data_IF_544222701294
#
_entry.id   IF_544222701294
#
_cell.length_a   1.000
_cell.length_b   1.000
_cell.length_c   1.000
_cell.angle_alpha   90.00
_cell.angle_beta   90.00
_cell.angle_gamma   90.00
#
_symmetry.space_group_name_H-M   'P 1'
#
loop_
_entity.id
_entity.type
_entity.pdbx_description
1 polymer ?
#
# COMPACT_ATOMS: atom_id res chain seq x y z
N UNK A 1 -9.59 17.23 8.71
CA UNK A 1 -8.90 17.04 7.38
C UNK A 1 -7.41 15.92 7.87
N UNK A 2 -7.12 14.97 7.22
CA UNK A 2 -6.01 14.09 7.33
C UNK A 2 -5.36 14.33 5.65
N UNK A 3 -3.59 14.66 6.47
CA UNK A 3 -2.54 14.33 5.32
C UNK A 3 -1.84 13.17 5.13
N UNK A 4 -2.11 12.53 3.92
CA UNK A 4 -0.96 10.99 3.89
C UNK A 4 0.23 11.55 2.53
N UNK A 5 1.60 10.88 2.72
CA UNK A 5 2.32 10.90 2.20
C UNK A 5 2.49 9.88 1.29
N UNK A 6 2.63 10.34 0.13
CA UNK A 6 2.59 9.50 -0.82
C UNK A 6 4.39 9.16 -1.30
N UNK A 7 5.08 7.65 -0.41
CA UNK A 7 6.13 7.87 -0.70
C UNK A 7 6.22 6.59 -0.54
N UNK A 8 7.52 5.65 -1.10
CA UNK A 8 8.08 4.33 0.21
C UNK A 8 9.47 4.50 1.07
N UNK A 9 9.59 6.49 0.97
CA UNK A 9 11.17 6.36 1.88
C UNK A 9 11.02 6.47 2.91
N UNK A 10 11.58 5.48 3.60
CA UNK A 10 11.59 4.93 5.27
C UNK A 10 12.21 6.59 6.22
N UNK A 11 12.80 7.62 5.44
CA UNK A 11 13.44 8.62 6.00
C UNK A 11 12.47 9.64 5.90
N UNK A 12 11.42 9.94 4.98
CA UNK A 12 10.84 10.76 4.44
C UNK A 12 9.71 10.44 5.93
N UNK A 13 9.30 8.93 5.86
CA UNK A 13 7.90 8.36 6.86
C UNK A 13 8.71 9.06 7.90
N UNK A 14 9.80 8.24 8.27
CA UNK A 14 10.12 8.69 9.91
C UNK A 14 9.92 10.35 10.49
N UNK A 15 10.70 11.15 9.61
CA UNK A 15 10.71 12.62 9.86
C UNK A 15 9.44 13.09 9.71
N UNK A 16 8.07 12.89 8.50
CA UNK A 16 7.08 13.33 8.61
C UNK A 16 6.08 12.92 9.63
N UNK A 17 6.56 11.54 9.94
CA UNK A 17 5.72 11.40 11.16
C UNK A 17 6.21 11.74 12.57
N UNK A 18 7.78 11.99 12.84
CA UNK A 18 7.82 12.87 14.08
C UNK A 18 7.62 14.11 14.69
N UNK A 19 7.51 14.66 12.87
CA UNK A 19 7.29 16.61 12.90
C UNK A 19 5.76 16.14 12.92
N UNK A 20 5.02 15.20 13.22
CA UNK A 20 3.51 15.57 13.03
C UNK A 20 2.71 15.75 12.12
N UNK A 21 3.07 15.80 10.70
CA UNK A 21 2.62 16.37 9.83
C UNK A 21 1.87 15.67 8.72
N UNK A 22 1.59 14.34 8.93
CA UNK A 22 1.01 13.16 8.58
C UNK A 22 0.01 12.45 9.43
N UNK A 23 -0.82 11.79 8.83
CA UNK A 23 -1.97 10.79 9.63
C UNK A 23 -1.81 9.39 8.86
N UNK A 24 -1.29 9.27 7.90
CA UNK A 24 -0.55 7.93 7.41
C UNK A 24 0.12 8.02 5.95
N UNK A 25 0.35 6.56 5.08
CA UNK A 25 1.36 6.49 3.82
C UNK A 25 0.42 5.90 2.61
N UNK A 26 0.75 6.31 1.67
CA UNK A 26 0.00 5.59 0.39
C UNK A 26 1.11 5.00 -0.32
N UNK A 27 1.23 4.02 -0.53
CA UNK A 27 2.32 3.02 -1.11
C UNK A 27 1.63 2.18 -1.96
N UNK A 28 0.87 2.49 -2.71
CA UNK A 28 0.52 1.38 -4.16
C UNK A 28 1.30 1.29 -4.91
N UNK A 29 1.30 0.13 -5.81
CA UNK A 29 2.32 -0.60 -6.61
C UNK A 29 2.95 0.38 -7.82
N UNK A 30 2.10 1.43 -8.47
CA UNK A 30 2.88 2.39 -9.16
C UNK A 30 3.52 3.07 -8.03
N UNK A 31 3.88 3.79 -6.75
CA UNK A 31 4.30 4.92 -6.13
C UNK A 31 5.60 3.49 -6.21
N UNK A 32 5.87 2.35 -5.50
CA UNK A 32 6.29 1.37 -5.36
C UNK A 32 7.72 1.52 -6.55
N UNK A 33 6.81 1.19 -7.95
CA UNK A 33 7.32 0.76 -9.20
C UNK A 33 7.97 2.47 -9.53
N UNK A 34 7.62 3.36 -9.42
CA UNK A 34 8.35 4.70 -9.35
C UNK A 34 9.28 5.01 -8.58
N UNK A 35 9.71 4.49 -7.37
CA UNK A 35 10.81 4.92 -6.57
C UNK A 35 11.77 3.61 -6.32
N UNK A 36 11.14 2.84 -6.20
CA UNK A 36 11.89 1.69 -6.33
C UNK A 36 11.52 0.23 -7.50
N UNK A 37 12.31 0.63 -8.85
CA UNK A 37 11.64 -0.39 -9.72
C UNK A 37 12.32 -1.85 -9.45
N UNK A 38 11.28 -2.51 -9.68
CA UNK A 38 11.38 -4.11 -9.42
C UNK A 38 11.38 -4.61 -8.46
N UNK A 39 11.03 -3.87 -7.25
CA UNK A 39 10.92 -4.39 -5.84
C UNK A 39 9.51 -5.24 -5.40
N UNK A 40 9.45 -5.89 -4.75
CA UNK A 40 8.27 -6.63 -4.52
C UNK A 40 7.38 -5.69 -3.45
N UNK A 41 6.27 -5.87 -4.10
CA UNK A 41 5.54 -5.27 -3.09
C UNK A 41 4.83 -5.83 -1.64
N UNK A 42 5.05 -6.49 -1.76
CA UNK A 42 4.79 -7.43 -0.35
C UNK A 42 6.06 -7.03 0.50
N UNK A 43 7.07 -7.03 0.28
CA UNK A 43 8.50 -6.66 0.95
C UNK A 43 8.59 -5.18 1.53
N UNK A 44 8.34 -4.41 0.64
CA UNK A 44 8.22 -2.91 1.18
C UNK A 44 7.07 -2.77 1.40
N UNK A 45 5.64 -3.00 1.37
CA UNK A 45 4.88 -2.77 2.18
C UNK A 45 4.80 -3.34 3.79
N UNK A 46 5.46 -4.41 3.75
CA UNK A 46 5.90 -4.62 5.10
C UNK A 46 7.23 -4.37 5.97
N UNK A 47 8.20 -3.62 5.13
CA UNK A 47 8.93 -3.34 5.45
C UNK A 47 8.63 -1.77 6.03
N UNK A 48 7.25 -0.85 5.54
CA UNK A 48 6.87 0.25 5.57
C UNK A 48 5.81 0.31 6.88
N UNK A 49 4.83 -0.89 7.04
CA UNK A 49 4.46 -1.29 8.36
C UNK A 49 5.33 -1.53 9.41
N UNK A 50 6.58 -1.58 9.40
CA UNK A 50 7.22 -1.76 10.48
C UNK A 50 8.50 -0.21 10.76
N UNK A 51 8.17 0.80 10.00
CA UNK A 51 8.91 1.62 10.04
C UNK A 51 7.62 2.91 10.86
N UNK A 52 6.80 2.39 10.66
CA UNK A 52 5.52 3.67 11.57
C UNK A 52 4.07 2.50 11.54
N UNK A 53 3.43 3.32 12.72
CA UNK A 53 2.26 2.33 13.23
C UNK A 53 1.40 3.39 12.67
N UNK A 54 1.27 4.04 11.49
CA UNK A 54 0.29 5.15 10.64
C UNK A 54 -0.33 4.20 10.01
N UNK A 55 -1.14 4.09 9.48
CA UNK A 55 -2.48 3.89 8.60
C UNK A 55 -1.40 3.66 7.31
N UNK A 56 -1.58 2.89 6.37
CA UNK A 56 -0.69 2.34 5.43
C UNK A 56 -1.87 2.37 4.26
N UNK A 57 -2.03 2.89 2.90
CA UNK A 57 -2.53 3.07 2.60
C UNK A 57 -2.03 1.74 0.93
N UNK A 58 -2.16 0.72 1.04
CA UNK A 58 -1.40 0.11 0.14
C UNK A 58 -2.60 -0.95 -1.17
N UNK A 59 -2.33 -1.43 -1.90
CA UNK A 59 -2.89 -2.06 -3.02
C UNK A 59 -2.43 -3.07 -3.81
N UNK A 60 -3.03 -3.90 -4.05
CA UNK A 60 -2.47 -5.24 -4.98
C UNK A 60 -2.14 -5.14 -6.66
N UNK A 61 -1.09 -5.14 -7.56
CA UNK A 61 -1.03 -5.26 -8.80
C UNK A 61 -1.95 -6.21 -9.52
N UNK A 62 -3.23 -6.38 -9.60
CA UNK A 62 -4.38 -7.47 -10.19
C UNK A 62 -5.90 -6.80 -10.11
N UNK A 63 -5.96 -7.13 -11.05
CA UNK A 63 -7.52 -6.48 -11.98
C UNK A 63 -8.41 -7.69 -12.19
N UNK A 64 -8.31 -8.71 -11.82
CA UNK A 64 -9.31 -9.75 -11.15
C UNK A 64 -9.68 -10.11 -10.07
N UNK A 65 -11.32 -10.04 -9.98
CA UNK A 65 -11.59 -10.12 -8.55
C UNK A 65 -11.11 -11.21 -7.57
N UNK A 66 -10.69 -12.56 -7.93
CA UNK A 66 -10.28 -13.22 -7.30
C UNK A 66 -9.10 -13.26 -7.12
N UNK A 67 -7.71 -12.30 -7.73
CA UNK A 67 -6.51 -12.21 -7.48
C UNK A 67 -6.78 -10.79 -6.90
N UNK A 68 -7.64 -9.82 -6.98
CA UNK A 68 -7.46 -8.57 -6.06
C UNK A 68 -7.82 -9.44 -4.42
N UNK A 69 -8.75 -10.24 -4.40
CA UNK A 69 -9.70 -10.86 -2.95
C UNK A 69 -7.71 -11.64 -2.16
N UNK A 70 -7.61 -12.25 -3.13
CA UNK A 70 -6.33 -12.61 -2.57
C UNK A 70 -5.10 -12.55 -2.48
N UNK A 71 -4.89 -11.37 -3.17
CA UNK A 71 -3.53 -10.61 -2.69
C UNK A 71 -3.79 -9.35 -1.87
N UNK A 72 -4.98 -9.28 -1.19
CA UNK A 72 -5.25 -8.05 -0.62
C UNK A 72 -5.60 -9.06 0.62
N UNK A 73 -5.97 -10.43 0.82
CA UNK A 73 -6.27 -10.83 1.99
C UNK A 73 -4.50 -11.40 2.65
N UNK A 74 -3.06 -11.95 1.50
CA UNK A 74 -2.09 -11.92 2.03
C UNK A 74 -1.75 -10.26 2.30
N UNK A 75 -1.83 -9.55 1.73
CA UNK A 75 -1.15 -8.58 2.33
C UNK A 75 -1.85 -7.62 3.94
N UNK A 76 -3.63 -7.87 4.07
CA UNK A 76 -3.42 -7.20 5.06
C UNK A 76 -2.91 -8.68 6.72
N UNK A 77 -2.54 -9.63 6.25
CA UNK A 77 -1.59 -10.52 7.48
C UNK A 77 -0.92 -9.87 7.41
N UNK A 78 -0.21 -8.64 7.17
CA UNK A 78 1.05 -8.01 7.58
C UNK A 78 1.25 -7.13 8.18
N UNK A 79 -0.17 -6.04 8.99
CA UNK A 79 -0.31 -5.20 9.52
C UNK A 79 -1.81 -5.14 9.87
N UNK A 80 -2.14 -5.08 11.15
CA UNK A 80 -3.70 -4.20 11.13
C UNK A 80 -3.67 -3.18 10.64
N UNK A 81 -2.71 -2.04 10.75
CA UNK A 81 -3.07 -0.80 10.28
C UNK A 81 -2.70 -0.28 8.92
N UNK A 82 -3.10 -1.77 8.08
CA UNK A 82 -2.95 -1.53 6.39
C UNK A 82 -4.31 -1.40 5.90
N UNK A 83 -4.50 -0.39 4.95
CA UNK A 83 -5.68 -0.43 4.57
C UNK A 83 -5.85 -0.69 2.88
N UNK A 84 -6.23 -1.84 2.51
CA UNK A 84 -6.30 -2.56 1.10
C UNK A 84 -7.17 -1.69 0.33
N UNK A 85 -6.92 -0.58 -0.57
CA UNK A 85 -7.35 -0.06 -1.64
C UNK A 85 -7.53 -1.03 -2.99
N UNK A 86 -9.10 -0.61 -3.11
CA UNK A 86 -9.40 -1.94 -4.25
C UNK A 86 -9.63 -0.48 -5.08
N UNK A 87 -8.94 -1.48 -6.68
CA UNK A 87 -9.43 -0.60 -7.76
C UNK A 87 -11.56 -0.03 -8.48
N UNK A 88 -11.39 1.04 -8.98
CA UNK A 88 -12.79 1.03 -8.76
C UNK A 88 -12.82 0.62 -10.07
N UNK A 89 -12.87 -0.58 -10.91
CA UNK A 89 -13.43 -0.99 -12.32
C UNK A 89 -14.54 -1.67 -12.23
N UNK A 90 -15.06 -1.93 -13.47
CA UNK A 90 -15.88 -3.14 -13.69
C UNK A 90 -14.75 -4.32 -13.95
N UNK A 91 -15.62 -5.59 -13.09
CA UNK A 91 -14.80 -6.73 -13.07
C UNK A 91 -15.62 -7.31 -14.41
N UNK A 92 -14.37 -7.57 -15.10
CA UNK A 92 -14.42 -8.47 -15.89
C UNK A 92 -14.80 -9.94 -15.97
N UNK A 93 -16.18 -9.92 -15.86
CA UNK A 93 -16.45 -11.19 -15.42
C UNK A 93 -16.10 -11.89 -17.37
N UNK A 94 -14.91 -12.74 -16.95
CA UNK A 94 -14.61 -13.98 -18.15
C UNK A 94 -15.43 -15.01 -17.57
N UNK A 95 -16.41 -15.01 -18.59
CA UNK A 95 -17.36 -16.43 -18.73
C UNK A 95 -16.82 -16.61 -19.82
N UNK A 96 -15.98 -18.17 -19.12
CA UNK A 96 -15.73 -19.31 -19.90
C UNK A 96 -14.97 -19.22 -21.02
#
# INVERSE_FOLDING_TARGET
MRLYLATTSPNEIRWASAATLIDGVVATPTIIASEQPGADVREIVAELARITPLPICASVAAIGANDIYKGAKELAKLADHLIIAVPFIELSSTKG
#
